data_IF_796131256518
#
_entry.id   IF_796131256518
#
_cell.length_a   1.000
_cell.length_b   1.000
_cell.length_c   1.000
_cell.angle_alpha   90.00
_cell.angle_beta   90.00
_cell.angle_gamma   90.00
#
_symmetry.space_group_name_H-M   'P 1'
#
loop_
_entity.id
_entity.type
_entity.pdbx_description
1 polymer ?
#
# COMPACT_ATOMS: atom_id res chain seq x y z
N UNK A 1 -39.58 18.03 25.91
CA UNK A 1 -39.50 18.54 24.75
C UNK A 1 -38.07 17.20 25.04
N UNK A 2 -38.27 16.02 24.95
CA UNK A 2 -37.09 15.25 24.70
C UNK A 2 -36.65 15.29 23.28
N UNK A 3 -35.97 15.75 23.12
CA UNK A 3 -34.94 15.74 21.69
C UNK A 3 -34.44 13.89 21.45
N UNK A 4 -35.02 13.30 20.69
CA UNK A 4 -34.57 11.87 20.22
C UNK A 4 -33.54 12.29 19.68
N UNK A 5 -31.99 11.97 20.62
CA UNK A 5 -30.83 11.45 19.45
C UNK A 5 -31.20 10.59 18.79
N UNK A 6 -30.63 10.55 17.51
CA UNK A 6 -31.43 9.23 16.56
C UNK A 6 -29.79 8.46 17.23
N UNK A 7 -30.00 7.24 17.97
CA UNK A 7 -29.19 6.16 18.10
C UNK A 7 -28.39 5.64 17.05
N UNK A 8 -27.29 5.80 16.92
CA UNK A 8 -26.05 5.49 16.02
C UNK A 8 -25.84 3.60 16.86
N UNK A 9 -26.82 2.68 16.24
CA UNK A 9 -26.38 1.34 16.76
C UNK A 9 -25.57 0.54 15.89
N UNK A 10 -24.91 1.49 15.02
CA UNK A 10 -24.07 0.72 13.86
C UNK A 10 -22.42 1.69 13.22
N UNK A 11 -21.93 1.02 12.64
CA UNK A 11 -21.07 1.54 12.35
C UNK A 11 -21.05 2.93 11.50
N UNK A 12 -20.17 4.06 11.63
CA UNK A 12 -20.79 5.20 10.87
C UNK A 12 -19.22 5.29 10.03
N UNK A 13 -19.75 5.80 8.54
CA UNK A 13 -18.44 6.14 7.82
C UNK A 13 -18.26 7.79 8.08
N UNK A 14 -17.22 8.07 8.07
CA UNK A 14 -16.71 9.35 8.21
C UNK A 14 -15.43 10.09 7.04
N UNK A 15 -15.41 11.07 6.94
CA UNK A 15 -14.03 11.34 6.62
C UNK A 15 -13.01 12.08 7.65
N UNK A 16 -11.80 11.57 7.40
CA UNK A 16 -10.60 11.99 8.31
C UNK A 16 -9.90 13.45 7.35
N UNK A 17 -10.19 14.56 7.84
CA UNK A 17 -9.92 16.16 7.31
C UNK A 17 -8.77 16.48 7.34
N UNK A 18 -7.77 16.02 8.61
CA UNK A 18 -6.74 16.69 9.12
C UNK A 18 -6.35 16.39 10.49
N UNK A 19 -5.94 16.90 11.28
CA UNK A 19 -5.05 16.83 12.55
C UNK A 19 -5.21 17.81 13.31
N UNK A 20 -5.84 17.58 14.66
CA UNK A 20 -5.10 18.53 15.50
C UNK A 20 -4.53 18.43 16.79
N UNK A 21 -3.25 19.05 17.21
CA UNK A 21 -2.39 18.10 18.49
C UNK A 21 -2.10 17.19 18.40
N UNK A 22 -2.45 16.31 17.16
CA UNK A 22 -2.08 14.64 17.21
C UNK A 22 -3.37 13.78 16.95
N UNK A 23 -4.37 14.55 17.35
CA UNK A 23 -5.72 13.84 17.03
C UNK A 23 -6.25 13.74 15.50
N UNK A 24 -6.86 12.79 15.34
CA UNK A 24 -7.19 12.79 14.04
C UNK A 24 -8.71 13.49 14.14
N UNK A 25 -8.93 14.38 13.15
CA UNK A 25 -10.74 15.52 13.06
C UNK A 25 -11.35 14.76 12.37
N UNK A 26 -12.40 14.20 12.44
CA UNK A 26 -13.35 13.94 11.56
C UNK A 26 -14.60 14.47 11.40
N UNK A 27 -15.61 14.15 9.93
CA UNK A 27 -16.76 14.62 9.85
C UNK A 27 -17.48 13.13 9.10
N UNK A 28 -18.73 13.48 9.75
CA UNK A 28 -19.64 12.17 9.52
C UNK A 28 -20.95 12.69 9.58
N UNK A 29 -21.91 11.59 8.83
CA UNK A 29 -23.37 11.99 9.01
C UNK A 29 -24.18 11.96 10.25
N UNK A 30 -24.71 12.99 10.47
CA UNK A 30 -25.21 13.22 11.98
C UNK A 30 -23.83 13.93 13.24
N UNK A 31 -23.11 14.40 12.49
CA UNK A 31 -21.92 15.26 12.82
C UNK A 31 -22.70 16.50 13.66
N UNK A 32 -22.81 16.50 15.19
CA UNK A 32 -23.93 17.71 16.23
C UNK A 32 -22.74 19.18 15.73
N UNK A 33 -21.82 19.45 15.22
CA UNK A 33 -21.03 20.19 14.96
C UNK A 33 -20.94 20.71 13.67
N UNK A 34 -21.33 22.16 13.32
CA UNK A 34 -20.76 22.51 11.84
C UNK A 34 -19.21 22.27 11.69
N UNK A 35 -18.22 22.11 12.50
CA UNK A 35 -16.93 21.78 11.96
C UNK A 35 -16.37 20.18 12.64
N UNK A 36 -15.49 20.11 12.03
CA UNK A 36 -14.92 18.55 11.86
C UNK A 36 -14.68 18.37 13.61
N UNK A 37 -15.00 17.14 13.82
CA UNK A 37 -14.83 16.85 15.71
C UNK A 37 -13.34 15.82 15.90
N UNK A 38 -12.96 16.05 16.82
CA UNK A 38 -11.43 15.86 17.10
C UNK A 38 -11.70 14.25 17.87
N UNK A 39 -11.24 13.32 17.20
CA UNK A 39 -12.12 11.86 17.44
C UNK A 39 -10.52 11.06 17.86
N UNK A 40 -10.99 9.92 18.93
CA UNK A 40 -9.84 9.05 19.56
C UNK A 40 -9.14 7.93 18.31
N UNK A 41 -8.57 7.58 18.08
CA UNK A 41 -8.24 6.48 17.30
C UNK A 41 -7.62 4.85 17.93
N UNK A 42 -8.24 3.86 17.52
CA UNK A 42 -7.56 2.90 17.78
C UNK A 42 -6.60 2.06 16.75
N UNK A 43 -6.45 3.06 15.57
CA UNK A 43 -5.23 2.26 14.73
C UNK A 43 -4.33 4.00 14.55
N UNK A 44 -3.00 3.57 13.91
CA UNK A 44 -2.16 5.03 13.58
C UNK A 44 -2.99 5.38 12.58
N UNK A 45 -2.61 6.40 12.39
CA UNK A 45 -3.18 7.10 11.20
C UNK A 45 -2.29 8.70 10.95
N UNK A 46 -1.43 8.64 10.01
CA UNK A 46 -0.71 9.99 9.45
C UNK A 46 -1.32 10.63 8.76
N UNK A 47 -0.14 11.90 8.24
CA UNK A 47 -0.95 12.97 7.04
C UNK A 47 -1.68 12.12 5.82
N UNK A 48 -0.82 10.91 5.53
CA UNK A 48 -0.96 10.37 4.37
C UNK A 48 -2.52 10.07 4.48
N UNK A 49 -3.31 9.34 5.52
CA UNK A 49 -4.66 9.20 5.83
C UNK A 49 -5.88 10.04 5.17
N UNK A 50 -5.73 11.53 5.36
CA UNK A 50 -6.43 12.13 5.43
C UNK A 50 -6.79 12.59 3.73
N UNK A 51 -8.30 12.47 3.68
CA UNK A 51 -9.20 12.55 2.81
C UNK A 51 -9.77 10.95 2.88
N UNK A 52 -9.14 9.89 3.62
CA UNK A 52 -9.63 8.61 3.71
C UNK A 52 -11.43 8.54 3.96
N UNK A 53 -11.86 7.48 3.91
CA UNK A 53 -12.84 7.55 4.27
C UNK A 53 -12.17 6.24 5.92
N UNK A 54 -12.77 6.50 7.32
CA UNK A 54 -13.04 5.75 8.35
C UNK A 54 -14.25 5.12 8.80
N UNK A 55 -14.43 4.22 9.76
CA UNK A 55 -15.01 3.47 10.13
C UNK A 55 -14.93 4.10 11.49
N UNK A 56 -16.00 4.55 12.11
CA UNK A 56 -16.56 5.38 13.46
C UNK A 56 -17.42 4.66 14.24
N UNK A 57 -16.62 4.33 15.45
CA UNK A 57 -17.90 4.49 16.89
C UNK A 57 -17.74 5.22 17.22
N UNK A 58 -18.58 5.18 18.32
CA UNK A 58 -18.94 6.51 19.04
C UNK A 58 -18.82 5.61 20.78
N UNK A 59 -18.28 6.68 21.47
CA UNK A 59 -18.11 6.20 22.99
C UNK A 59 -19.28 6.02 23.73
N UNK A 60 -20.12 5.62 24.14
CA UNK A 60 -21.32 5.04 25.22
C UNK A 60 -23.12 5.91 23.77
N UNK A 61 -22.42 5.49 22.82
CA UNK A 61 -23.43 6.38 21.77
C UNK A 61 -23.32 7.44 21.54
N UNK A 62 -22.75 8.31 22.38
CA UNK A 62 -22.30 9.96 22.44
C UNK A 62 -21.63 10.29 20.25
N UNK A 63 -22.20 10.78 19.57
CA UNK A 63 -21.86 11.26 18.76
C UNK A 63 -21.03 12.53 18.32
N UNK A 64 -20.79 13.17 20.04
CA UNK A 64 -19.50 13.83 20.23
C UNK A 64 -18.15 13.44 20.37
N UNK A 65 -18.23 12.28 20.71
CA UNK A 65 -17.32 11.42 21.30
C UNK A 65 -16.85 10.15 19.87
N UNK A 66 -16.44 10.51 18.53
CA UNK A 66 -16.16 9.45 17.87
C UNK A 66 -14.58 8.98 18.26
N UNK A 67 -14.63 7.66 17.92
CA UNK A 67 -13.70 6.34 17.96
C UNK A 67 -13.49 5.72 16.37
N UNK A 68 -12.28 6.36 16.25
CA UNK A 68 -12.14 5.77 14.46
C UNK A 68 -11.41 4.12 14.67
N UNK A 69 -12.12 3.10 14.54
CA UNK A 69 -11.56 2.05 14.44
C UNK A 69 -10.92 1.76 13.34
N UNK A 70 -10.77 2.11 12.41
CA UNK A 70 -9.81 2.19 10.97
C UNK A 70 -10.35 2.90 9.72
N UNK A 71 -9.66 2.82 8.63
CA UNK A 71 -9.47 3.13 7.66
C UNK A 71 -10.51 2.20 6.50
N UNK A 72 -11.18 2.63 6.10
CA UNK A 72 -12.26 1.53 4.97
C UNK A 72 -10.67 1.51 3.58
N UNK A 73 -10.48 0.74 3.34
CA UNK A 73 -9.52 0.07 2.04
C UNK A 73 -10.53 -0.88 1.32
N UNK A 74 -10.24 -0.88 0.11
CA UNK A 74 -10.52 -1.28 -0.82
C UNK A 74 -9.79 -2.63 -0.48
N UNK A 75 -10.70 -3.54 -0.16
CA UNK A 75 -9.35 -4.89 -0.46
C UNK A 75 -8.59 -5.32 -2.11
N UNK A 76 -7.32 -4.88 -1.43
CA UNK A 76 -6.58 -5.07 -2.51
C UNK A 76 -6.82 -6.50 -2.93
N UNK A 77 -6.37 -7.36 -4.03
CA UNK A 77 -5.60 -8.76 -3.75
C UNK A 77 -4.85 -8.14 -3.79
N UNK A 78 -4.37 -9.52 -2.77
CA UNK A 78 -2.85 -9.64 -2.45
C UNK A 78 -1.89 -9.89 -3.18
N UNK A 79 -1.22 -8.75 -4.20
CA UNK A 79 -0.45 -8.91 -5.45
C UNK A 79 0.88 -9.18 -4.25
N UNK A 80 1.98 -10.43 -4.21
CA UNK A 80 2.38 -11.01 -3.76
C UNK A 80 3.49 -9.75 -3.66
N UNK A 81 4.08 -9.24 -2.35
CA UNK A 81 4.33 -8.07 -2.01
C UNK A 81 6.45 -8.35 -3.13
N UNK A 82 6.48 -7.49 -4.01
CA UNK A 82 8.12 -7.68 -4.13
C UNK A 82 8.94 -7.64 -3.19
N UNK A 83 9.52 -8.54 -2.45
CA UNK A 83 10.17 -8.09 -1.29
C UNK A 83 12.01 -7.56 -2.00
N UNK A 84 12.39 -6.67 -2.12
CA UNK A 84 13.55 -5.81 -2.24
C UNK A 84 13.95 -5.31 -1.01
N UNK A 85 15.13 -6.18 -0.20
CA UNK A 85 16.13 -5.83 0.33
C UNK A 85 17.33 -5.04 0.23
N UNK A 86 17.72 -4.01 0.66
CA UNK A 86 18.99 -3.27 0.21
C UNK A 86 19.44 -3.37 1.49
N UNK A 87 20.85 -4.24 1.57
CA UNK A 87 21.92 -4.03 2.84
C UNK A 87 23.38 -3.23 2.42
N UNK A 88 23.04 -2.05 3.03
CA UNK A 88 23.90 -1.68 2.49
C UNK A 88 24.32 -1.18 1.08
N UNK A 89 25.29 -1.65 0.61
CA UNK A 89 26.34 -1.91 -0.79
C UNK A 89 24.83 -2.67 -1.68
N UNK A 90 24.54 -3.77 -1.44
CA UNK A 90 23.77 -5.26 -2.24
C UNK A 90 22.36 -4.93 -2.05
N UNK A 91 21.69 -5.32 -2.88
CA UNK A 91 20.16 -5.10 -3.11
C UNK A 91 19.98 -6.52 -3.59
N UNK A 92 18.86 -7.51 -3.27
CA UNK A 92 18.05 -8.75 -3.15
C UNK A 92 16.89 -8.21 -3.43
N UNK A 93 16.13 -9.19 -4.54
CA UNK A 93 15.38 -9.27 -5.65
C UNK A 93 14.90 -10.71 -4.62
N UNK A 94 13.71 -11.23 -4.52
CA UNK A 94 13.02 -12.39 -4.34
C UNK A 94 11.55 -12.38 -4.99
N UNK A 95 11.45 -13.60 -5.88
CA UNK A 95 10.31 -14.03 -5.70
C UNK A 95 9.74 -15.27 -6.16
N UNK A 96 9.03 -16.00 -6.10
CA UNK A 96 8.31 -17.17 -5.79
C UNK A 96 8.42 -18.31 -6.75
N UNK A 97 7.86 -17.64 -8.32
CA UNK A 97 7.57 -18.13 -9.43
C UNK A 97 8.09 -17.59 -10.68
N UNK A 98 8.41 -15.83 -10.72
CA UNK A 98 9.20 -15.30 -11.96
C UNK A 98 9.95 -14.04 -11.20
N UNK A 99 10.89 -13.57 -11.82
CA UNK A 99 11.23 -11.90 -11.76
C UNK A 99 11.11 -10.95 -13.03
N UNK A 100 10.68 -10.58 -13.40
CA UNK A 100 11.19 -9.94 -14.60
C UNK A 100 11.13 -8.40 -14.70
N UNK A 101 12.09 -8.21 -15.51
CA UNK A 101 12.47 -6.57 -15.37
C UNK A 101 11.79 -6.10 -17.14
N UNK A 102 10.95 -5.37 -17.18
CA UNK A 102 10.45 -4.73 -18.62
C UNK A 102 10.60 -3.43 -19.00
N UNK A 103 11.26 -3.28 -20.35
CA UNK A 103 11.03 -1.87 -20.75
C UNK A 103 10.51 -1.71 -22.25
N UNK A 104 9.50 -1.01 -22.49
CA UNK A 104 9.16 -1.27 -23.85
C UNK A 104 9.04 -2.98 -24.22
N UNK A 105 9.82 -3.30 -25.51
CA UNK A 105 10.06 -4.31 -26.28
C UNK A 105 10.97 -5.03 -25.24
N UNK A 106 12.02 -4.89 -24.70
CA UNK A 106 13.05 -5.54 -24.06
C UNK A 106 12.52 -6.04 -22.64
N UNK A 107 13.15 -7.15 -22.14
CA UNK A 107 12.92 -7.90 -21.17
C UNK A 107 13.56 -8.60 -19.95
N UNK A 108 13.77 -8.83 -19.33
CA UNK A 108 15.09 -9.80 -18.49
C UNK A 108 13.97 -10.73 -17.75
N UNK A 109 14.08 -11.70 -17.71
CA UNK A 109 13.14 -12.68 -16.69
C UNK A 109 13.96 -14.01 -16.00
N UNK A 110 13.82 -14.36 -14.99
CA UNK A 110 14.16 -15.02 -14.29
C UNK A 110 12.98 -15.80 -14.08
N UNK A 111 13.12 -17.27 -14.28
CA UNK A 111 11.86 -18.08 -13.74
C UNK A 111 12.26 -19.60 -12.54
N UNK A 112 11.55 -19.53 -11.74
CA UNK A 112 11.97 -20.68 -10.74
C UNK A 112 12.48 -21.73 -10.92
N UNK A 113 12.52 -22.06 -12.43
CA UNK A 113 13.16 -23.28 -12.60
C UNK A 113 14.70 -22.78 -13.24
N UNK A 114 14.99 -22.11 -12.54
CA UNK A 114 16.41 -21.59 -13.27
C UNK A 114 16.58 -21.15 -14.42
N UNK A 115 15.83 -20.96 -15.56
CA UNK A 115 16.24 -20.55 -16.63
C UNK A 115 16.10 -19.33 -16.47
N UNK A 116 16.79 -18.57 -17.59
CA UNK A 116 17.08 -16.91 -17.52
C UNK A 116 16.81 -16.39 -19.00
N UNK A 117 16.09 -15.11 -19.50
CA UNK A 117 15.99 -15.23 -20.79
C UNK A 117 16.31 -13.61 -20.58
N UNK A 118 16.75 -12.77 -22.00
CA UNK A 118 17.24 -11.62 -22.37
C UNK A 118 16.66 -11.62 -23.40
N UNK A 119 15.58 -10.09 -24.10
CA UNK A 119 14.84 -10.18 -24.96
C UNK A 119 15.23 -8.83 -25.69
N UNK A 120 15.62 -8.49 -26.43
CA UNK A 120 15.85 -7.05 -27.01
C UNK A 120 15.51 -6.70 -28.36
N UNK A 121 15.79 -5.79 -28.87
CA UNK A 121 15.71 -5.44 -30.21
C UNK A 121 17.21 -5.51 -31.00
N UNK A 122 18.46 -5.29 -30.02
CA UNK A 122 19.45 -5.24 -29.93
C UNK A 122 20.19 -5.40 -28.46
N UNK A 123 21.19 -6.44 -28.41
CA UNK A 123 22.35 -7.05 -27.32
C UNK A 123 23.35 -5.98 -27.52
N UNK A 124 23.69 -5.55 -26.52
CA UNK A 124 25.42 -5.28 -25.96
C UNK A 124 25.92 -6.10 -24.82
N UNK A 125 26.78 -6.87 -24.83
CA UNK A 125 27.65 -7.43 -23.90
C UNK A 125 29.06 -7.19 -23.82
N UNK A 126 29.13 -5.74 -23.44
CA UNK A 126 31.11 -5.48 -23.47
C UNK A 126 31.55 -5.88 -21.27
N UNK A 127 32.45 -6.12 -21.66
CA UNK A 127 33.48 -6.45 -20.54
C UNK A 127 34.75 -5.33 -20.98
N UNK A 128 35.16 -4.84 -19.56
CA UNK A 128 36.83 -4.32 -20.02
C UNK A 128 37.63 -5.13 -19.53
N UNK A 129 37.25 -6.58 -19.42
CA UNK A 129 38.21 -7.08 -18.98
C UNK A 129 37.78 -8.63 -19.54
N UNK A 130 38.17 -9.57 -19.69
CA UNK A 130 37.43 -11.04 -20.32
C UNK A 130 35.88 -10.89 -19.76
N UNK A 131 35.06 -11.18 -21.17
CA UNK A 131 33.66 -11.53 -21.08
C UNK A 131 33.52 -13.06 -21.57
N UNK A 132 33.36 -13.88 -20.30
CA UNK A 132 33.40 -15.46 -20.34
C UNK A 132 32.22 -16.39 -20.45
N UNK A 133 31.71 -16.94 -21.39
CA UNK A 133 30.61 -17.25 -21.98
C UNK A 133 31.31 -19.28 -21.84
N UNK A 134 30.25 -19.54 -20.87
CA UNK A 134 30.33 -21.72 -20.87
C UNK A 134 29.12 -22.27 -20.47
N UNK A 135 28.60 -23.31 -21.24
CA UNK A 135 27.73 -24.06 -21.03
C UNK A 135 28.15 -25.61 -21.98
N UNK A 136 26.77 -26.84 -21.49
CA UNK A 136 27.33 -27.51 -22.12
C UNK A 136 27.25 -27.85 -24.16
N UNK A 137 26.27 -26.63 -24.43
CA UNK A 137 26.36 -26.59 -25.63
C UNK A 137 26.55 -24.84 -25.61
N UNK A 138 26.91 -24.31 -26.33
CA UNK A 138 26.47 -22.78 -26.85
C UNK A 138 26.47 -22.79 -28.38
N UNK A 139 25.46 -22.41 -28.80
CA UNK A 139 24.98 -21.95 -30.05
C UNK A 139 24.86 -20.02 -30.31
N UNK A 140 25.75 -19.86 -31.12
CA UNK A 140 25.96 -19.04 -31.72
C UNK A 140 25.58 -18.80 -33.72
N UNK A 141 24.80 -17.36 -33.81
CA UNK A 141 24.05 -17.80 -34.97
C UNK A 141 24.13 -16.51 -35.27
#
# INVERSE_FOLDING_TARGET
MMEVLERIDGVVIGLLIGFQGGAPLVVFVGNPRETAIAARSLTELDVSAVGSELALLFEGGDPARPLVVGRIVDPAPRGRSLEVVRDGERVVINGDERIELRCGLASIILEKNGRVTIRGTQLTSQASGTNRIRGGAVHLN
#
